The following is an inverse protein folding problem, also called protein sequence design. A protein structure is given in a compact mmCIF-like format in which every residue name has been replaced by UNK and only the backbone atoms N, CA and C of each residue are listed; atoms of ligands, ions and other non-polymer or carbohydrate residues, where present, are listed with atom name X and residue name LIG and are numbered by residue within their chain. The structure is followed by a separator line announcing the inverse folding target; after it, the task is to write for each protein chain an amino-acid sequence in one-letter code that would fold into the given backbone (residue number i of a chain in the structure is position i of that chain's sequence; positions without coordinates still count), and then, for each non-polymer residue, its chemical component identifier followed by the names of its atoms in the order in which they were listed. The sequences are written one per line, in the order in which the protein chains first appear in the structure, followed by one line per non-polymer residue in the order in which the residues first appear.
data_IF_070630400825
#
_entry.id   IF_070630400825
#
_cell.length_a   1.000
_cell.length_b   1.000
_cell.length_c   1.000
_cell.angle_alpha   90.00
_cell.angle_beta   90.00
_cell.angle_gamma   90.00
#
_symmetry.space_group_name_H-M   'P 1'
#
loop_
_entity.id
_entity.type
_entity.pdbx_description
1 polymer ?
#
# COMPACT_ATOMS: atom_id res chain seq x y z
N UNK A 1 -9.15 5.71 -20.01
CA UNK A 1 -8.29 5.79 -19.44
C UNK A 1 -7.12 4.76 -19.28
N UNK A 2 -5.95 5.49 -19.28
CA UNK A 2 -4.44 3.98 -19.81
C UNK A 2 -4.17 3.75 -18.18
N UNK A 3 -3.25 2.74 -18.31
CA UNK A 3 -2.05 2.49 -16.69
C UNK A 3 -0.46 3.15 -17.52
N UNK A 4 0.29 3.53 -16.29
CA UNK A 4 1.65 3.27 -16.32
C UNK A 4 1.97 2.54 -15.39
N UNK A 5 2.89 1.82 -15.77
CA UNK A 5 3.85 0.71 -14.34
C UNK A 5 5.33 1.39 -14.29
N UNK A 6 5.61 1.76 -13.42
CA UNK A 6 6.79 2.40 -12.90
C UNK A 6 7.52 1.45 -12.22
N UNK A 7 9.19 0.71 -12.59
CA UNK A 7 9.80 -0.04 -11.58
C UNK A 7 11.08 0.97 -11.20
N UNK A 8 11.64 0.54 -10.03
CA UNK A 8 13.21 1.18 -9.62
C UNK A 8 12.50 2.66 -8.76
N UNK A 9 10.83 2.96 -8.39
CA UNK A 9 10.65 3.74 -8.23
C UNK A 9 10.74 3.66 -6.53
N UNK A 10 10.82 4.38 -5.72
CA UNK A 10 10.92 4.47 -4.41
C UNK A 10 9.74 5.36 -4.24
N UNK A 11 8.50 4.88 -3.59
CA UNK A 11 7.44 5.43 -3.51
C UNK A 11 7.82 6.27 -2.01
N UNK A 12 8.22 6.61 -1.21
CA UNK A 12 8.31 7.68 -0.40
C UNK A 12 9.57 8.72 -1.04
N UNK A 13 9.72 8.87 -2.10
CA UNK A 13 10.41 10.01 -2.77
C UNK A 13 9.90 9.68 -4.68
N UNK A 14 8.63 9.84 -4.13
CA UNK A 14 7.98 9.55 -6.00
C UNK A 14 8.15 11.02 -7.01
N UNK A 15 8.37 12.10 -6.34
CA UNK A 15 9.15 13.22 -6.93
C UNK A 15 10.94 12.94 -7.72
N UNK A 16 11.41 12.38 -6.72
CA UNK A 16 12.71 11.94 -7.43
C UNK A 16 12.97 10.82 -7.77
N UNK A 17 12.14 9.74 -7.84
CA UNK A 17 12.38 8.53 -8.32
C UNK A 17 11.46 8.04 -9.84
N UNK A 18 10.24 9.07 -9.86
CA UNK A 18 9.27 8.59 -11.13
C UNK A 18 10.18 8.62 -12.37
N UNK A 19 10.28 7.57 -13.07
CA UNK A 19 10.78 7.56 -14.66
C UNK A 19 10.55 8.85 -15.45
N UNK A 20 11.63 9.38 -16.17
CA UNK A 20 11.39 10.38 -17.26
C UNK A 20 9.92 9.93 -17.68
N UNK A 21 9.15 10.94 -18.20
CA UNK A 21 7.47 10.91 -19.25
C UNK A 21 6.73 9.94 -18.38
N UNK A 22 7.12 10.04 -17.06
CA UNK A 22 5.33 9.57 -16.28
C UNK A 22 4.22 10.91 -16.33
N UNK A 23 3.04 10.73 -16.94
CA UNK A 23 2.55 11.81 -16.88
C UNK A 23 1.72 12.09 -15.32
N UNK A 24 1.77 13.44 -14.99
CA UNK A 24 1.39 13.69 -13.42
C UNK A 24 0.44 14.75 -13.94
N UNK A 25 -0.40 15.42 -13.19
CA UNK A 25 -1.49 14.14 -11.87
C UNK A 25 -1.91 13.36 -12.36
N UNK A 26 -2.12 12.13 -11.34
CA UNK A 26 -2.70 10.51 -11.23
C UNK A 26 -3.92 10.95 -10.86
N UNK A 27 -4.97 10.02 -11.31
CA UNK A 27 -6.52 10.19 -10.82
C UNK A 27 -5.79 8.72 -9.89
N UNK A 28 -5.23 8.25 -9.55
CA UNK A 28 -5.02 6.89 -8.89
C UNK A 28 -3.59 6.73 -8.91
N UNK A 29 -3.26 6.35 -7.81
CA UNK A 29 -1.91 5.65 -7.72
C UNK A 29 -1.91 4.09 -6.60
N UNK A 30 -1.67 3.31 -7.56
CA UNK A 30 -2.34 2.13 -7.01
C UNK A 30 -0.64 1.34 -6.24
N UNK A 31 -0.87 0.96 -5.29
CA UNK A 31 0.69 0.28 -4.86
C UNK A 31 0.62 -0.87 -3.99
N UNK A 32 1.15 -1.73 -4.42
CA UNK A 32 0.94 -3.21 -3.52
C UNK A 32 2.26 -3.04 -2.51
N UNK A 33 2.21 -2.58 -1.03
CA UNK A 33 2.60 -2.18 -0.24
C UNK A 33 3.50 -3.14 0.63
N UNK A 34 4.90 -2.62 0.38
CA UNK A 34 5.72 -3.59 0.80
C UNK A 34 5.85 -3.87 2.71
N UNK A 35 6.24 -4.58 3.32
CA UNK A 35 7.29 -4.72 4.54
C UNK A 35 8.22 -4.21 4.62
N UNK A 36 8.92 -3.06 5.73
CA UNK A 36 9.65 -2.65 6.36
C UNK A 36 10.89 -3.61 6.25
N UNK A 37 12.37 -3.51 5.77
CA UNK A 37 13.47 -4.27 6.27
C UNK A 37 13.59 -5.12 7.60
N UNK A 38 13.23 -4.21 7.83
CA UNK A 38 13.48 -4.80 9.67
C UNK A 38 11.61 -5.12 10.11
N UNK A 39 11.45 -6.23 9.46
CA UNK A 39 9.96 -6.72 9.82
C UNK A 39 9.59 -6.73 11.12
N UNK A 40 10.22 -6.56 12.02
CA UNK A 40 9.82 -7.27 13.78
C UNK A 40 9.32 -5.32 14.45
N UNK A 41 9.92 -4.62 13.57
CA UNK A 41 10.06 -3.27 14.26
C UNK A 41 8.47 -2.26 13.26
N UNK A 42 7.42 -2.32 14.08
CA UNK A 42 6.15 -2.06 13.85
C UNK A 42 6.17 -0.37 13.71
N UNK A 43 6.86 0.88 13.94
CA UNK A 43 6.92 1.82 13.67
C UNK A 43 7.47 2.13 12.31
N UNK A 44 8.74 1.69 12.31
CA UNK A 44 9.29 1.37 10.54
C UNK A 44 8.43 1.30 9.77
N UNK A 45 7.22 0.56 9.91
CA UNK A 45 6.25 -0.03 8.96
C UNK A 45 5.10 1.40 9.21
N UNK A 46 4.82 1.88 9.90
CA UNK A 46 4.34 3.43 9.91
C UNK A 46 4.66 4.29 9.27
N UNK A 47 5.73 4.76 9.90
CA UNK A 47 7.13 5.74 9.62
C UNK A 47 6.52 5.09 7.37
N UNK A 48 7.28 3.70 6.90
CA UNK A 48 7.37 4.11 5.68
C UNK A 48 5.74 4.51 4.98
N UNK A 49 4.71 4.21 5.66
CA UNK A 49 3.43 4.29 5.13
C UNK A 49 3.26 5.90 5.36
N UNK A 50 3.67 6.50 6.29
CA UNK A 50 3.14 7.85 6.29
C UNK A 50 3.99 8.37 5.20
N UNK A 51 5.20 8.24 4.93
CA UNK A 51 5.72 8.80 3.96
C UNK A 51 5.49 8.30 2.32
N UNK A 52 4.86 7.31 2.64
CA UNK A 52 4.40 6.79 0.92
C UNK A 52 3.19 8.14 0.49
N UNK A 53 2.32 7.97 1.53
CA UNK A 53 1.47 8.83 1.65
C UNK A 53 1.53 10.21 1.46
N UNK A 54 2.70 10.78 2.20
CA UNK A 54 3.30 12.17 1.89
C UNK A 54 3.52 12.41 0.60
N UNK A 55 4.41 11.60 0.22
CA UNK A 55 4.79 11.05 -1.45
C UNK A 55 3.88 11.39 -2.51
N UNK A 56 2.60 10.67 -2.21
CA UNK A 56 1.88 9.86 -3.27
C UNK A 56 1.11 11.48 -3.21
N UNK A 57 0.10 11.95 -2.29
CA UNK A 57 -0.60 13.37 -2.33
C UNK A 57 -0.16 14.63 -3.70
N UNK A 58 0.79 15.21 -3.20
CA UNK A 58 1.57 15.68 -4.51
C UNK A 58 1.46 15.42 -5.62
N UNK A 59 0.87 14.38 -6.17
CA UNK A 59 1.29 13.86 -7.30
C UNK A 59 -0.53 13.23 -7.79
N UNK A 60 -1.31 13.41 -6.68
CA UNK A 60 -2.55 13.43 -7.11
C UNK A 60 -3.76 14.65 -8.16
N UNK A 61 -4.57 14.30 -8.94
CA UNK A 61 -5.63 14.85 -9.21
C UNK A 61 -6.25 16.03 -8.08
N UNK A 62 -6.96 16.57 -7.94
CA UNK A 62 -8.34 16.62 -6.90
C UNK A 62 -8.64 15.40 -6.72
N UNK A 63 -9.25 15.32 -5.60
CA UNK A 63 -9.80 14.01 -5.45
C UNK A 63 -9.45 12.77 -5.96
N UNK A 64 -8.10 12.87 -6.21
CA UNK A 64 -7.62 11.61 -6.68
C UNK A 64 -7.14 10.44 -5.68
N UNK A 65 -7.38 9.30 -6.19
CA UNK A 65 -7.13 8.12 -5.30
C UNK A 65 -5.61 7.27 -4.69
N UNK A 66 -5.37 7.15 -3.54
CA UNK A 66 -4.45 6.09 -3.07
C UNK A 66 -5.34 4.49 -2.95
N UNK A 67 -4.82 3.66 -3.60
CA UNK A 67 -4.90 2.63 -3.27
C UNK A 67 -4.03 1.42 -2.55
N UNK A 68 -3.57 1.14 -1.59
CA UNK A 68 -2.85 0.36 -0.84
C UNK A 68 -3.71 -0.99 -0.47
N UNK A 69 -2.53 -2.25 -0.88
CA UNK A 69 -2.95 -3.99 -0.43
C UNK A 69 -1.79 -3.87 0.70
N UNK A 70 -2.84 -4.53 1.74
CA UNK A 70 -1.52 -4.90 2.46
C UNK A 70 -2.31 -6.20 3.26
N UNK A 71 -1.36 -7.18 3.75
CA UNK A 71 -1.67 -8.14 4.35
C UNK A 71 -2.56 -8.27 5.63
N UNK A 72 -3.46 -9.43 5.75
CA UNK A 72 -4.24 -9.50 6.72
C UNK A 72 -3.85 -9.01 8.40
N UNK A 73 -4.76 -8.05 9.13
CA UNK A 73 -4.47 -8.13 10.43
C UNK A 73 -3.16 -6.84 10.47
N UNK A 74 -2.34 -6.50 9.15
CA UNK A 74 -1.34 -4.96 8.88
C UNK A 74 -2.54 -3.65 8.85
N UNK A 75 -3.71 -3.70 8.77
CA UNK A 75 -4.31 -2.64 8.34
C UNK A 75 -4.51 -1.74 9.74
N UNK A 76 -5.55 -2.95 10.77
CA UNK A 76 -5.70 -2.00 11.96
C UNK A 76 -7.23 -1.60 12.02
N UNK A 77 -8.02 -1.69 10.74
CA UNK A 77 -9.17 -1.32 10.46
C UNK A 77 -10.41 -2.02 10.81
N UNK A 78 -11.22 -1.60 11.53
CA UNK A 78 -12.12 -2.64 11.90
C UNK A 78 -13.38 -3.16 10.99
N UNK A 79 -12.53 -2.91 9.49
CA UNK A 79 -13.15 -3.72 8.42
C UNK A 79 -12.13 -5.32 8.34
N UNK A 80 -11.28 -5.52 9.21
CA UNK A 80 -10.28 -6.53 8.99
C UNK A 80 -10.96 -8.03 10.07
N UNK A 81 -11.20 -9.02 9.40
CA UNK A 81 -11.48 -10.57 9.98
C UNK A 81 -10.82 -10.53 11.12
N UNK A 82 -9.39 -10.25 11.13
CA UNK A 82 -8.73 -10.46 12.35
C UNK A 82 -8.29 -9.27 13.03
N UNK A 83 -8.72 -9.29 14.10
CA UNK A 83 -8.68 -7.89 15.24
C UNK A 83 -7.19 -8.26 15.87
N UNK A 84 -6.30 -6.96 15.86
CA UNK A 84 -4.96 -7.12 16.48
C UNK A 84 -5.15 -6.16 17.53
N UNK A 85 -4.39 -5.76 18.22
CA UNK A 85 -4.65 -4.61 19.37
C UNK A 85 -4.09 -3.46 18.21
N UNK A 86 -4.72 -2.31 18.35
CA UNK A 86 -4.17 -1.24 17.46
C UNK A 86 -2.78 -0.91 17.77
N UNK A 87 -1.74 -1.03 18.90
CA UNK A 87 -0.44 -0.97 19.03
C UNK A 87 0.51 -2.46 18.09
N UNK A 88 -0.67 -3.04 17.70
CA UNK A 88 -0.02 -4.41 16.79
C UNK A 88 0.22 -4.01 15.23
N UNK A 89 -0.81 -3.40 15.04
CA UNK A 89 -1.33 -3.21 13.85
C UNK A 89 -0.04 -1.83 12.41
N UNK A 90 -0.63 -1.39 11.88
CA UNK A 90 0.39 -0.39 10.73
C UNK A 90 -0.54 0.73 11.25
N UNK A 91 -1.87 0.79 11.15
CA UNK A 91 -2.56 2.20 11.70
C UNK A 91 -2.79 2.82 10.59
N UNK A 92 -2.68 2.20 9.03
CA UNK A 92 -3.10 2.79 8.21
C UNK A 92 -3.64 3.88 7.94
N UNK A 93 -5.10 4.07 8.44
CA UNK A 93 -5.51 5.40 8.64
C UNK A 93 -5.44 6.26 8.96
N UNK A 94 -4.37 6.10 10.32
CA UNK A 94 -3.94 7.23 10.75
C UNK A 94 -3.05 7.44 9.99
N UNK A 95 -1.96 6.72 9.79
CA UNK A 95 -0.26 6.89 8.47
C UNK A 95 -1.54 7.99 7.16
N UNK A 96 -2.36 7.47 7.00
CA UNK A 96 -3.19 8.05 5.46
C UNK A 96 -3.56 9.63 5.66
N UNK A 97 -4.13 9.57 7.50
CA UNK A 97 -4.71 11.32 8.23
C UNK A 97 -3.81 11.92 8.45
N UNK A 98 -2.83 11.35 8.52
CA UNK A 98 -1.28 12.47 8.76
C UNK A 98 -0.77 12.91 7.28
N UNK A 99 -1.22 12.71 6.49
CA UNK A 99 -0.70 13.36 4.87
C UNK A 99 -2.22 13.99 4.10
N UNK A 100 -3.08 14.28 5.25
CA UNK A 100 -4.21 14.91 4.81
C UNK A 100 -5.03 14.01 3.76
N UNK A 101 -4.94 12.78 4.17
CA UNK A 101 -5.67 11.62 3.53
C UNK A 101 -7.02 11.03 4.17
N UNK A 102 -8.44 11.12 3.29
CA UNK A 102 -9.28 10.43 3.96
C UNK A 102 -9.90 9.14 4.04
N UNK A 103 -9.55 7.95 4.64
CA UNK A 103 -9.96 6.61 3.96
C UNK A 103 -10.97 6.20 3.49
N UNK A 104 -11.49 6.46 2.59
CA UNK A 104 -13.24 6.46 1.75
C UNK A 104 -13.44 4.47 2.02
N UNK A 105 -12.58 3.63 1.56
CA UNK A 105 -13.09 2.27 2.10
C UNK A 105 -12.07 1.24 2.23
N UNK A 106 -12.66 0.15 2.45
CA UNK A 106 -11.49 -1.22 2.98
C UNK A 106 -12.22 -2.30 2.28
N UNK A 107 -11.59 -3.04 1.48
CA UNK A 107 -12.13 -3.92 0.76
C UNK A 107 -11.16 -5.47 0.58
N UNK A 108 -11.73 -6.66 0.76
CA UNK A 108 -11.14 -7.84 0.34
C UNK A 108 -9.86 -7.98 -0.86
N UNK A 109 -9.04 -7.84 -0.84
CA UNK A 109 -8.04 -7.87 -1.97
C UNK A 109 -8.50 -9.20 -3.03
N UNK A 110 -9.11 -8.74 -3.68
CA UNK A 110 -9.10 -9.95 -5.31
C UNK A 110 -8.06 -10.82 -5.31
N UNK A 111 -7.73 -11.46 -4.50
CA UNK A 111 -6.69 -12.72 -4.81
C UNK A 111 -6.72 -13.69 -5.60
N UNK A 112 -8.05 -14.15 -5.42
CA UNK A 112 -8.40 -15.48 -6.49
C UNK A 112 -8.25 -14.77 -8.27
N UNK A 113 -9.02 -13.85 -8.35
CA UNK A 113 -9.19 -13.10 -9.60
C UNK A 113 -7.81 -12.80 -10.28
N UNK A 114 -6.99 -12.14 -9.29
CA UNK A 114 -5.62 -11.77 -9.20
C UNK A 114 -4.44 -13.01 -10.12
N UNK A 115 -4.92 -14.07 -8.87
CA UNK A 115 -4.32 -15.17 -9.78
C UNK A 115 -4.49 -16.04 -10.39
N UNK A 116 -5.63 -16.29 -11.33
CA UNK A 116 -6.26 -16.17 -12.66
C UNK A 116 -4.98 -15.12 -13.08
N UNK A 117 -4.71 -14.31 -13.64
CA UNK A 117 -4.05 -13.47 -14.25
C UNK A 117 -2.37 -13.89 -14.02
N UNK A 118 -2.18 -14.97 -13.22
CA UNK A 118 -0.93 -14.74 -12.30
C UNK A 118 -0.01 -14.38 -11.58
N UNK A 119 -0.91 -13.34 -11.30
CA UNK A 119 -0.11 -12.37 -9.76
C UNK A 119 -0.41 -13.91 -8.67
N UNK A 120 0.87 -13.82 -8.28
CA UNK A 120 1.51 -14.62 -6.98
C UNK A 120 2.18 -13.71 -5.96
N UNK A 121 0.89 -13.94 -4.55
CA UNK A 121 1.58 -13.41 -3.58
C UNK A 121 3.01 -13.45 -2.73
N UNK A 122 3.73 -12.58 -2.73
CA UNK A 122 5.49 -13.48 -2.40
C UNK A 122 5.20 -13.32 -0.21
N UNK A 123 4.03 -12.58 -0.51
CA UNK A 123 4.23 -11.80 1.47
C UNK A 123 4.08 -13.17 2.50
N UNK A 124 3.03 -14.24 1.96
CA UNK A 124 2.53 -15.41 2.66
C UNK A 124 3.61 -16.56 1.91
N UNK A 125 4.23 -17.02 2.79
CA UNK A 125 5.16 -17.81 2.40
C UNK A 125 4.37 -18.88 3.34
N UNK A 126 3.64 -19.77 2.70
CA UNK A 126 2.79 -20.80 3.86
C UNK A 126 4.25 -21.68 3.47
N UNK A 127 4.84 -21.79 4.00
CA UNK A 127 6.11 -22.97 4.45
C UNK A 127 4.97 -24.16 4.78
N UNK A 128 4.54 -25.40 3.86
CA UNK A 128 3.64 -26.04 4.07
C UNK A 128 2.62 -26.96 2.93
N UNK A 129 3.42 -26.64 1.60
CA UNK A 129 2.90 -27.77 0.57
C UNK A 129 4.21 -28.07 0.50
N UNK A 130 4.24 -29.32 0.40
CA UNK A 130 5.23 -30.27 0.35
C UNK A 130 4.97 -30.39 -1.18
N UNK A 131 6.41 -30.24 -1.90
CA UNK A 131 6.14 -31.20 -3.11
C UNK A 131 6.83 -32.41 -3.03
#
# INVERSE_FOLDING_TARGET
AGAQVGHGVDATDLAGTLPPGCRRPYDRIVFQFPQHRERRKINKHRELLQQFFTSATSHLVENGKVVVSLCKGQGGTPAESTLKRPADTWQVQAAAASAGLLMQQVRPCPIRTLAAFGYMSTGFRINGIHR
#
